data_IF_981718374223
#
_entry.id   IF_981718374223
#
_cell.length_a   1.000
_cell.length_b   1.000
_cell.length_c   1.000
_cell.angle_alpha   90.00
_cell.angle_beta   90.00
_cell.angle_gamma   90.00
#
_symmetry.space_group_name_H-M   'P 1'
#
loop_
_entity.id
_entity.type
_entity.pdbx_description
1 polymer ?
#
# COMPACT_ATOMS: atom_id res chain seq x y z
N UNK A 1 -41.39 -21.30 12.50
CA UNK A 1 -40.36 -20.93 11.40
C UNK A 1 -39.56 -22.02 11.28
N UNK A 2 -39.13 -22.65 10.46
CA UNK A 2 -38.27 -23.58 9.92
C UNK A 2 -36.82 -24.07 10.30
N UNK A 3 -36.45 -24.79 11.01
CA UNK A 3 -35.08 -24.97 11.48
C UNK A 3 -33.79 -24.24 10.03
N UNK A 4 -32.66 -23.69 10.22
CA UNK A 4 -32.59 -22.94 9.17
C UNK A 4 -31.71 -24.60 8.63
N UNK A 5 -31.86 -24.93 7.70
CA UNK A 5 -30.99 -25.71 6.51
C UNK A 5 -29.95 -25.60 6.40
N UNK A 6 -28.87 -25.69 7.19
CA UNK A 6 -27.56 -25.66 7.19
C UNK A 6 -26.70 -27.16 6.75
N UNK A 7 -25.84 -27.17 5.29
CA UNK A 7 -24.80 -28.08 5.65
C UNK A 7 -23.95 -28.30 6.31
N UNK A 8 -23.47 -29.70 6.80
CA UNK A 8 -22.80 -30.02 7.93
C UNK A 8 -21.09 -29.35 8.09
N UNK A 9 -20.93 -28.88 6.59
CA UNK A 9 -19.92 -28.03 6.13
C UNK A 9 -19.61 -26.53 6.06
N UNK A 10 -20.12 -26.14 7.09
CA UNK A 10 -20.13 -24.62 7.27
C UNK A 10 -19.27 -23.76 7.34
N UNK A 11 -18.02 -23.89 7.60
CA UNK A 11 -17.20 -23.31 7.88
C UNK A 11 -16.34 -23.33 6.42
N UNK A 12 -16.29 -24.17 5.85
CA UNK A 12 -15.46 -24.05 4.37
C UNK A 12 -16.44 -23.11 3.56
N UNK A 13 -18.01 -23.22 3.57
CA UNK A 13 -18.90 -22.18 2.79
C UNK A 13 -18.76 -20.95 3.44
N UNK A 14 -18.52 -20.77 4.41
CA UNK A 14 -18.07 -19.39 5.53
C UNK A 14 -16.50 -18.51 4.88
N UNK A 15 -15.46 -19.65 4.70
CA UNK A 15 -14.37 -19.24 3.96
C UNK A 15 -14.65 -19.04 2.52
N UNK A 16 -15.32 -19.77 1.53
CA UNK A 16 -15.41 -19.96 0.10
C UNK A 16 -16.57 -18.55 -0.03
N UNK A 17 -17.29 -18.05 0.67
CA UNK A 17 -18.27 -16.66 0.91
C UNK A 17 -17.58 -15.75 1.22
N UNK A 18 -16.44 -15.69 2.09
CA UNK A 18 -15.44 -14.25 2.14
C UNK A 18 -14.43 -14.06 1.18
N UNK A 19 -14.61 -15.10 0.42
CA UNK A 19 -13.37 -14.74 -0.90
C UNK A 19 -14.38 -14.71 -1.75
N UNK A 20 -15.94 -13.92 -2.06
CA UNK A 20 -16.05 -13.55 -2.95
C UNK A 20 -15.74 -12.40 -3.92
N UNK A 21 -15.38 -11.47 -3.52
CA UNK A 21 -14.70 -10.53 -4.09
C UNK A 21 -13.05 -10.81 -5.17
N UNK A 22 -12.54 -12.18 -4.21
CA UNK A 22 -11.40 -12.25 -4.81
C UNK A 22 -11.56 -13.79 -6.15
N UNK A 23 -12.82 -14.12 -5.37
CA UNK A 23 -13.71 -15.33 -6.49
C UNK A 23 -14.18 -14.52 -8.08
N UNK A 24 -14.92 -13.25 -7.96
CA UNK A 24 -15.28 -12.73 -8.69
C UNK A 24 -13.93 -12.18 -9.79
N UNK A 25 -12.80 -11.92 -9.62
CA UNK A 25 -11.67 -11.21 -9.89
C UNK A 25 -11.12 -12.35 -10.67
N UNK A 26 -10.63 -13.10 -9.71
CA UNK A 26 -10.14 -14.87 -9.96
C UNK A 26 -10.11 -15.20 -11.87
N UNK A 27 -11.56 -14.82 -11.87
CA UNK A 27 -12.34 -15.15 -12.95
C UNK A 27 -10.84 -14.89 -14.57
N UNK A 28 -11.08 -13.75 -14.43
CA UNK A 28 -10.01 -13.18 -15.49
C UNK A 28 -8.85 -13.60 -15.90
N UNK A 29 -7.96 -13.51 -14.57
CA UNK A 29 -6.71 -13.99 -14.86
C UNK A 29 -6.69 -15.48 -14.74
N UNK A 30 -8.00 -16.51 -14.41
CA UNK A 30 -7.72 -17.88 -14.80
C UNK A 30 -7.76 -17.93 -16.48
N UNK A 31 -8.66 -17.32 -17.00
CA UNK A 31 -8.69 -17.21 -18.55
C UNK A 31 -7.22 -17.01 -19.10
N UNK A 32 -6.51 -15.91 -18.31
CA UNK A 32 -5.46 -15.47 -19.64
C UNK A 32 -4.34 -16.68 -19.17
N UNK A 33 -4.38 -17.22 -17.61
CA UNK A 33 -3.29 -18.35 -17.20
C UNK A 33 -3.91 -19.40 -17.88
N UNK A 34 -5.14 -20.04 -18.63
CA UNK A 34 -5.01 -20.93 -19.62
C UNK A 34 -4.90 -20.99 -20.73
N UNK A 35 -4.73 -19.90 -21.25
CA UNK A 35 -4.27 -19.22 -22.64
C UNK A 35 -2.31 -19.21 -22.17
N UNK A 36 -1.96 -19.04 -21.24
CA UNK A 36 -0.51 -19.06 -21.19
C UNK A 36 -0.21 -20.56 -20.95
N UNK A 37 -1.08 -21.60 -20.23
CA UNK A 37 -0.79 -22.76 -20.21
C UNK A 37 -0.78 -23.94 -22.08
N UNK A 38 -1.67 -23.30 -22.68
CA UNK A 38 -1.60 -23.61 -23.95
C UNK A 38 -0.93 -23.27 -25.36
N UNK A 39 0.09 -21.89 -24.56
CA UNK A 39 0.66 -21.34 -25.38
C UNK A 39 0.14 -20.31 -26.63
N UNK A 40 -0.76 -19.72 -26.30
CA UNK A 40 -1.50 -19.21 -26.85
C UNK A 40 -1.51 -17.40 -26.68
N UNK A 41 -1.49 -17.03 -27.87
CA UNK A 41 -0.73 -15.68 -27.67
C UNK A 41 -2.45 -15.23 -27.81
N UNK A 42 -2.50 -14.49 -26.50
CA UNK A 42 -4.70 -13.93 -25.95
C UNK A 42 -5.02 -12.89 -26.97
N UNK A 43 -5.79 -13.04 -27.81
CA UNK A 43 -6.13 -12.65 -29.18
C UNK A 43 -6.65 -11.08 -28.68
N UNK A 44 -7.06 -11.08 -27.49
CA UNK A 44 -7.18 -9.36 -26.66
C UNK A 44 -6.89 -9.50 -25.61
N UNK A 45 -6.66 -8.02 -24.96
CA UNK A 45 -5.62 -7.77 -23.78
C UNK A 45 -7.23 -7.37 -22.46
N UNK A 46 -6.91 -8.31 -21.15
CA UNK A 46 -8.31 -7.90 -20.83
C UNK A 46 -8.02 -6.87 -19.75
N UNK A 47 -8.84 -5.63 -19.58
CA UNK A 47 -9.11 -4.46 -19.05
C UNK A 47 -10.04 -4.48 -17.99
N UNK A 48 -9.82 -4.43 -16.68
CA UNK A 48 -10.51 -4.49 -15.36
C UNK A 48 -10.50 -3.57 -15.15
N UNK A 49 -11.62 -2.59 -15.44
CA UNK A 49 -12.64 -1.70 -14.78
C UNK A 49 -12.93 -1.60 -12.91
N UNK A 50 -12.17 -2.00 -12.31
CA UNK A 50 -12.83 -1.91 -10.64
C UNK A 50 -12.45 -0.51 -10.05
N UNK A 51 -12.02 0.30 -10.38
CA UNK A 51 -12.23 1.83 -9.91
C UNK A 51 -12.35 2.73 -11.37
N UNK A 52 -13.01 3.33 -10.93
CA UNK A 52 -13.42 4.94 -12.06
C UNK A 52 -11.88 5.60 -12.83
N UNK A 53 -10.85 5.52 -12.50
CA UNK A 53 -9.69 5.85 -12.56
C UNK A 53 -8.85 4.86 -12.46
N UNK A 54 -8.72 4.02 -12.27
CA UNK A 54 -7.54 2.48 -12.22
C UNK A 54 -8.00 1.22 -12.74
N UNK A 55 -7.33 0.84 -13.62
CA UNK A 55 -7.61 -0.42 -14.16
C UNK A 55 -6.02 -1.24 -14.15
N UNK A 56 -6.62 -2.77 -14.04
CA UNK A 56 -5.43 -3.51 -14.21
C UNK A 56 -5.54 -4.26 -15.64
N UNK A 57 -4.10 -4.11 -16.46
CA UNK A 57 -4.50 -4.88 -17.60
C UNK A 57 -3.57 -6.03 -17.58
N UNK A 58 -4.24 -7.01 -18.22
CA UNK A 58 -3.58 -8.35 -18.51
C UNK A 58 -3.16 -8.72 -19.55
N UNK A 59 -1.92 -9.35 -19.96
CA UNK A 59 -1.59 -9.48 -21.41
C UNK A 59 -0.68 -10.49 -21.43
N UNK A 60 -1.19 -11.79 -22.25
CA UNK A 60 -0.16 -13.03 -22.15
C UNK A 60 0.59 -13.19 -23.10
N UNK A 61 1.65 -13.71 -23.01
CA UNK A 61 3.02 -14.03 -24.13
C UNK A 61 2.98 -15.84 -23.97
N UNK A 62 3.35 -16.50 -24.75
CA UNK A 62 3.65 -17.66 -24.18
C UNK A 62 4.72 -17.76 -23.66
N UNK A 63 5.66 -17.18 -23.18
CA UNK A 63 6.80 -17.28 -22.31
C UNK A 63 6.35 -16.88 -20.65
N UNK A 64 5.20 -15.87 -20.53
CA UNK A 64 4.97 -15.18 -19.52
C UNK A 64 3.65 -14.45 -19.64
N UNK A 65 2.84 -14.17 -18.19
CA UNK A 65 1.85 -13.14 -17.74
C UNK A 65 2.48 -12.29 -17.97
N UNK A 66 2.02 -10.58 -18.17
CA UNK A 66 2.39 -9.00 -17.89
C UNK A 66 0.88 -8.77 -17.24
N UNK A 67 1.34 -8.08 -15.61
CA UNK A 67 -0.22 -7.78 -15.33
C UNK A 67 0.40 -6.11 -14.75
N UNK A 68 -0.07 -5.29 -15.51
CA UNK A 68 -0.09 -4.05 -15.33
C UNK A 68 -1.14 -3.04 -14.70
N UNK A 69 -0.45 -2.49 -13.55
CA UNK A 69 -1.30 -1.43 -12.64
C UNK A 69 -1.24 -0.19 -13.07
N UNK A 70 -2.53 0.28 -13.33
CA UNK A 70 -1.95 1.96 -13.60
C UNK A 70 -2.81 2.28 -12.59
N UNK A 71 -1.59 2.87 -11.87
CA UNK A 71 -2.02 3.40 -9.94
C UNK A 71 -2.27 5.16 -10.50
N UNK A 72 -2.88 5.95 -9.37
CA UNK A 72 -3.11 6.98 -9.71
C UNK A 72 -2.78 7.60 -8.21
N UNK A 73 -1.41 8.03 -7.59
CA UNK A 73 -0.75 8.94 -6.27
C UNK A 73 -1.95 10.49 -6.04
N UNK A 74 -2.47 10.81 -5.37
CA UNK A 74 -3.11 12.18 -5.43
C UNK A 74 -1.98 12.99 -4.38
N UNK A 75 -0.93 12.81 -3.54
CA UNK A 75 -0.45 13.23 -3.20
C UNK A 75 1.23 13.02 -3.88
N UNK A 76 1.70 14.86 -3.82
CA UNK A 76 3.06 14.71 -4.30
C UNK A 76 4.35 13.86 -3.69
N UNK A 77 3.94 13.68 -2.70
CA UNK A 77 4.56 13.05 -1.29
C UNK A 77 4.30 11.31 -1.14
N UNK A 78 3.33 10.69 -1.25
CA UNK A 78 3.02 9.73 -2.19
C UNK A 78 3.83 9.14 -3.20
N UNK A 79 3.89 10.02 -4.77
CA UNK A 79 4.52 9.95 -5.08
C UNK A 79 5.87 9.21 -4.96
N UNK A 80 6.41 10.18 -3.80
CA UNK A 80 8.18 10.20 -4.48
C UNK A 80 8.54 8.86 -3.33
N UNK A 81 7.20 8.45 -2.13
CA UNK A 81 7.28 7.38 -1.26
C UNK A 81 7.13 5.96 -2.18
N UNK A 82 6.20 6.30 -2.98
CA UNK A 82 5.80 5.12 -4.10
C UNK A 82 7.22 4.74 -4.71
N UNK A 83 7.66 5.49 -5.23
CA UNK A 83 8.95 5.77 -6.10
C UNK A 83 9.94 4.62 -5.32
N UNK A 84 10.28 5.13 -4.39
CA UNK A 84 11.01 4.76 -3.49
C UNK A 84 10.80 3.08 -2.81
N UNK A 85 9.21 2.70 -2.20
CA UNK A 85 8.96 1.24 -2.20
C UNK A 85 8.96 0.78 -3.50
N UNK A 86 8.41 1.07 -4.87
CA UNK A 86 8.93 0.25 -5.69
C UNK A 86 10.19 0.04 -6.30
N UNK A 87 11.18 0.61 -5.99
CA UNK A 87 13.10 0.88 -6.20
C UNK A 87 13.42 -0.59 -4.74
N UNK A 88 12.81 -0.86 -3.67
CA UNK A 88 12.93 -1.31 -3.26
C UNK A 88 12.00 -3.01 -3.80
N UNK A 89 10.77 -3.17 -3.80
CA UNK A 89 10.64 -4.22 -4.68
C UNK A 89 11.35 -4.33 -5.80
N UNK A 90 11.54 -4.11 -6.79
CA UNK A 90 12.35 -4.31 -7.83
C UNK A 90 13.75 -4.74 -7.50
N UNK A 91 14.48 -4.70 -6.44
CA UNK A 91 15.88 -4.80 -5.74
C UNK A 91 14.75 -6.22 -5.14
N UNK A 92 14.19 -6.52 -4.57
CA UNK A 92 13.41 -7.61 -4.03
C UNK A 92 14.17 -9.11 -4.53
N UNK A 93 14.42 -9.18 -5.90
CA UNK A 93 14.65 -10.59 -6.56
C UNK A 93 16.15 -10.74 -5.87
N UNK A 94 16.64 -9.77 -5.25
CA UNK A 94 18.06 -10.18 -5.01
C UNK A 94 17.85 -11.06 -3.42
N UNK A 95 16.54 -10.70 -3.06
CA UNK A 95 16.42 -12.12 -2.01
C UNK A 95 15.41 -12.90 -2.13
N UNK A 96 14.86 -12.89 -3.53
CA UNK A 96 14.31 -13.91 -4.07
C UNK A 96 14.41 -14.29 -5.27
N UNK A 97 15.53 -15.10 -5.84
CA UNK A 97 15.56 -15.16 -7.65
C UNK A 97 14.50 -15.49 -8.03
N UNK A 98 13.63 -16.60 -7.49
CA UNK A 98 12.54 -16.98 -8.18
C UNK A 98 11.09 -15.91 -8.18
N UNK A 99 11.31 -14.92 -7.32
CA UNK A 99 9.94 -14.14 -7.20
C UNK A 99 10.07 -13.10 -9.07
N UNK A 100 8.46 -12.76 -9.37
CA UNK A 100 8.10 -12.17 -10.68
C UNK A 100 9.07 -10.47 -10.57
N UNK A 101 9.07 -10.52 -11.83
CA UNK A 101 10.16 -9.38 -12.05
C UNK A 101 9.33 -7.88 -12.23
N UNK A 102 9.28 -7.31 -11.11
CA UNK A 102 8.72 -6.20 -11.12
C UNK A 102 9.07 -4.81 -12.09
N UNK A 103 8.67 -4.13 -12.71
CA UNK A 103 9.28 -3.18 -13.80
C UNK A 103 7.88 -2.07 -12.92
N UNK A 104 8.57 -0.79 -13.19
CA UNK A 104 8.21 0.36 -12.76
C UNK A 104 8.36 1.56 -13.64
N UNK A 105 7.08 2.00 -14.45
CA UNK A 105 7.30 3.26 -15.01
C UNK A 105 6.49 4.61 -14.93
N UNK A 106 7.73 5.38 -15.00
CA UNK A 106 7.04 6.87 -14.48
C UNK A 106 6.20 7.60 -15.88
N UNK A 107 4.72 8.14 -15.89
CA UNK A 107 4.52 9.08 -17.05
C UNK A 107 3.99 7.81 -18.32
N UNK A 108 4.74 7.26 -18.52
CA UNK A 108 4.85 6.74 -20.05
C UNK A 108 4.21 5.13 -19.60
N UNK A 109 2.68 4.86 -20.76
CA UNK A 109 2.43 3.30 -20.45
C UNK A 109 3.43 2.56 -21.17
N UNK A 110 3.59 1.38 -20.35
CA UNK A 110 4.80 0.37 -21.19
C UNK A 110 4.01 -0.06 -22.69
N UNK A 111 4.78 -0.23 -23.38
CA UNK A 111 3.98 -0.53 -24.88
C UNK A 111 3.14 -1.68 -24.61
N UNK A 112 2.91 -2.69 -23.72
CA UNK A 112 1.79 -3.73 -23.87
C UNK A 112 0.23 -2.80 -23.50
N UNK A 113 0.19 -1.49 -23.08
CA UNK A 113 -0.79 -0.77 -22.83
C UNK A 113 -0.98 0.86 -23.84
N UNK A 114 -0.03 0.59 -24.68
CA UNK A 114 0.42 1.96 -25.48
C UNK A 114 -0.89 1.94 -26.36
N UNK A 115 -1.93 0.87 -26.86
CA UNK A 115 -3.09 1.47 -27.76
C UNK A 115 -4.57 1.47 -26.92
N UNK A 116 -4.49 0.82 -25.46
CA UNK A 116 -5.67 1.06 -24.55
C UNK A 116 -6.34 2.60 -24.11
N UNK A 117 -7.27 2.55 -23.41
CA UNK A 117 -7.84 3.52 -22.67
C UNK A 117 -7.09 3.98 -21.06
N UNK A 118 -6.48 3.35 -21.82
CA UNK A 118 -4.79 3.56 -20.12
C UNK A 118 -4.54 5.40 -20.02
N UNK A 119 -5.00 5.99 -19.25
CA UNK A 119 -4.84 7.50 -18.71
C UNK A 119 -3.28 7.95 -18.52
N UNK A 120 -2.95 8.88 -19.59
CA UNK A 120 -1.54 8.83 -19.29
C UNK A 120 -1.79 10.70 -18.56
N UNK A 121 -0.92 10.34 -18.01
CA UNK A 121 -0.43 11.86 -16.95
C UNK A 121 0.64 12.08 -15.69
N UNK A 122 0.93 13.06 -15.85
CA UNK A 122 1.86 13.03 -14.67
C UNK A 122 2.09 12.59 -12.88
N UNK A 123 0.78 11.74 -12.41
CA UNK A 123 0.08 11.40 -11.22
C UNK A 123 0.00 10.27 -11.64
N UNK A 124 0.18 9.79 -13.19
CA UNK A 124 0.13 8.18 -12.99
C UNK A 124 1.18 7.25 -12.84
N UNK A 125 0.98 6.19 -12.28
CA UNK A 125 2.13 5.15 -12.36
C UNK A 125 1.84 3.73 -12.90
N UNK A 126 2.43 3.08 -13.49
CA UNK A 126 2.68 2.16 -14.12
C UNK A 126 3.14 0.76 -13.95
N UNK A 127 2.64 0.43 -13.03
CA UNK A 127 4.04 -1.01 -12.42
C UNK A 127 3.36 -2.68 -13.29
N UNK A 128 4.53 -2.78 -13.55
CA UNK A 128 3.98 -4.26 -13.90
C UNK A 128 4.83 -4.97 -13.76
N UNK A 129 3.82 -6.22 -13.43
CA UNK A 129 4.31 -7.68 -12.95
C UNK A 129 4.64 -8.69 -13.82
N UNK A 130 5.84 -9.57 -14.28
CA UNK A 130 6.04 -10.19 -15.04
C UNK A 130 5.99 -11.35 -14.06
N UNK A 131 5.08 -12.69 -14.99
CA UNK A 131 4.97 -13.72 -14.33
C UNK A 131 5.28 -14.35 -14.79
N UNK A 132 6.45 -15.52 -14.86
CA UNK A 132 6.52 -17.01 -15.36
C UNK A 132 5.82 -18.00 -14.84
N UNK A 133 6.11 -18.73 -15.87
CA UNK A 133 5.13 -20.41 -15.09
C UNK A 133 5.41 -21.17 -14.11
N UNK A 134 6.35 -20.51 -13.49
CA UNK A 134 6.28 -21.08 -11.87
C UNK A 134 5.79 -20.70 -11.18
N UNK A 135 4.96 -19.55 -11.48
CA UNK A 135 4.18 -18.50 -10.21
C UNK A 135 2.58 -19.40 -11.05
N UNK A 136 2.30 -19.61 -12.04
CA UNK A 136 1.05 -19.86 -12.14
C UNK A 136 0.68 -21.14 -12.77
N UNK A 137 1.51 -22.19 -12.36
CA UNK A 137 1.02 -23.98 -11.88
C UNK A 137 0.17 -23.97 -11.16
N UNK A 138 -0.80 -24.96 -11.57
CA UNK A 138 -1.86 -25.01 -10.86
C UNK A 138 -2.03 -25.39 -9.25
N UNK A 139 -1.11 -25.62 -8.55
CA UNK A 139 -0.56 -25.30 -7.21
C UNK A 139 -0.53 -23.83 -6.79
N UNK A 140 0.11 -22.79 -7.53
CA UNK A 140 0.93 -21.65 -7.08
C UNK A 140 -0.57 -20.33 -7.11
N UNK A 141 -1.36 -20.82 -8.46
CA UNK A 141 -2.37 -20.24 -9.02
C UNK A 141 -3.10 -19.39 -8.59
N UNK A 142 -3.74 -20.06 -7.39
CA UNK A 142 -4.71 -19.36 -6.43
C UNK A 142 -4.05 -18.41 -5.46
N UNK A 143 -2.73 -18.59 -5.23
CA UNK A 143 -2.10 -18.00 -4.32
C UNK A 143 -1.50 -16.43 -4.89
N UNK A 144 -1.30 -16.36 -5.84
CA UNK A 144 -0.48 -15.26 -7.31
C UNK A 144 -1.39 -14.60 -7.28
N UNK A 145 -2.82 -15.54 -7.11
CA UNK A 145 -3.99 -14.49 -7.80
C UNK A 145 -4.50 -13.94 -6.45
N UNK A 146 -4.26 -14.66 -5.51
CA UNK A 146 -4.57 -13.64 -4.23
C UNK A 146 -3.66 -13.00 -4.22
N UNK A 147 -2.36 -12.26 -3.88
CA UNK A 147 -1.64 -11.61 -4.03
C UNK A 147 -1.69 -10.20 -5.33
N UNK A 148 -1.89 -10.92 -6.39
CA UNK A 148 -2.31 -9.90 -7.33
C UNK A 148 -3.27 -9.25 -6.79
N UNK A 149 -4.63 -9.26 -6.73
CA UNK A 149 -5.50 -8.58 -6.39
C UNK A 149 -5.46 -7.78 -5.29
N UNK A 150 -4.80 -8.40 -4.53
CA UNK A 150 -4.46 -7.41 -3.48
C UNK A 150 -3.32 -6.36 -3.29
N UNK A 151 -2.39 -6.55 -4.34
CA UNK A 151 -1.46 -5.71 -4.87
C UNK A 151 -1.40 -4.20 -4.52
N UNK A 152 -2.93 -3.86 -5.41
CA UNK A 152 -2.79 -2.24 -4.94
C UNK A 152 -3.40 -1.92 -3.50
N UNK A 153 -4.27 -2.34 -2.71
CA UNK A 153 -4.32 -2.24 -1.50
C UNK A 153 -2.90 -2.13 -0.87
N UNK A 154 -2.41 -3.27 -0.94
CA UNK A 154 -0.91 -3.35 -0.07
C UNK A 154 -0.21 -2.34 -0.27
N UNK A 155 0.05 -1.55 -1.65
CA UNK A 155 0.98 -0.45 -2.02
C UNK A 155 0.35 0.52 -1.40
N UNK A 156 -0.82 1.08 -1.91
CA UNK A 156 -1.58 2.10 -0.95
C UNK A 156 -1.39 2.46 0.78
N UNK A 157 -1.48 1.39 1.38
CA UNK A 157 -1.39 0.63 2.36
C UNK A 157 -0.46 0.75 3.16
N UNK A 158 0.92 0.50 2.56
CA UNK A 158 2.41 0.33 3.13
C UNK A 158 2.83 2.18 2.84
N UNK A 159 2.40 2.69 1.81
CA UNK A 159 2.75 4.08 1.64
C UNK A 159 2.14 4.78 3.34
N UNK A 160 0.62 4.83 3.13
CA UNK A 160 0.66 5.71 4.53
C UNK A 160 1.23 4.76 5.77
N UNK A 161 1.31 3.68 6.49
CA UNK A 161 2.15 3.12 7.32
C UNK A 161 3.45 3.63 7.34
N UNK A 162 4.21 3.79 6.06
CA UNK A 162 5.18 4.53 6.34
C UNK A 162 5.57 6.34 6.32
N UNK A 163 4.37 6.79 5.80
CA UNK A 163 4.13 7.95 6.29
C UNK A 163 4.01 8.66 7.80
N UNK A 164 3.03 7.16 8.48
CA UNK A 164 3.03 7.49 10.00
C UNK A 164 4.18 7.34 11.01
N UNK A 165 5.09 5.96 10.40
CA UNK A 165 6.21 5.94 10.93
C UNK A 165 6.98 7.28 10.86
N UNK A 166 7.10 8.09 9.52
CA UNK A 166 8.15 9.26 9.51
C UNK A 166 7.58 10.22 10.52
N UNK A 167 5.97 10.04 10.60
CA UNK A 167 5.89 11.43 11.37
C UNK A 167 5.92 11.14 12.95
N UNK A 168 5.97 9.40 13.30
CA UNK A 168 6.22 8.96 14.69
C UNK A 168 8.21 9.49 15.18
N UNK A 169 8.50 9.65 13.94
CA UNK A 169 9.94 9.81 14.38
C UNK A 169 10.31 11.30 14.41
N UNK A 170 9.51 11.80 13.62
CA UNK A 170 9.57 13.37 13.34
C UNK A 170 9.32 14.19 15.19
N UNK A 171 7.99 13.25 15.52
CA UNK A 171 7.44 13.63 16.59
C UNK A 171 8.68 13.28 17.86
N UNK A 172 9.33 12.51 18.04
CA UNK A 172 10.33 12.10 19.26
C UNK A 172 11.28 12.69 18.48
N UNK A 173 11.96 13.08 17.70
CA UNK A 173 13.13 14.15 17.71
C UNK A 173 12.60 15.64 17.45
N UNK A 174 11.17 16.19 17.76
CA UNK A 174 10.88 17.39 18.09
C UNK A 174 11.03 17.01 19.83
N UNK A 175 10.47 16.34 19.96
CA UNK A 175 10.43 15.82 21.86
C UNK A 175 12.09 16.59 22.37
N UNK A 176 13.07 15.47 21.61
CA UNK A 176 14.66 16.17 22.10
C UNK A 176 14.81 17.53 22.17
N UNK A 177 14.36 18.01 20.67
CA UNK A 177 15.25 19.28 20.92
C UNK A 177 14.34 19.98 21.70
N UNK A 178 12.96 19.83 22.02
CA UNK A 178 12.00 20.83 23.15
C UNK A 178 13.18 20.56 24.61
N UNK A 179 13.29 19.23 24.64
CA UNK A 179 14.47 18.92 26.03
C UNK A 179 15.87 19.53 25.87
N UNK A 180 16.07 20.19 24.95
CA UNK A 180 17.27 21.05 24.54
C UNK A 180 17.19 22.43 24.88
N UNK A 181 16.00 22.90 24.05
CA UNK A 181 15.33 24.06 24.29
C UNK A 181 15.44 24.42 25.85
N UNK A 182 14.61 23.39 26.66
CA UNK A 182 14.04 24.08 27.94
C UNK A 182 15.36 23.57 28.55
N UNK A 183 16.42 23.08 28.48
CA UNK A 183 18.07 22.82 29.47
C UNK A 183 18.39 24.09 28.91
N UNK A 184 18.43 24.92 28.44
CA UNK A 184 18.73 26.54 27.64
C UNK A 184 18.63 27.16 28.03
N UNK A 185 17.04 27.51 28.37
CA UNK A 185 16.42 28.29 29.35
C UNK A 185 17.66 28.94 30.87
N UNK A 186 17.75 30.18 30.81
CA UNK A 186 18.90 30.53 32.14
C UNK A 186 17.28 30.23 33.45
N UNK A 187 18.13 29.51 34.54
CA UNK A 187 17.62 29.61 35.92
C UNK A 187 16.98 30.88 36.42
N UNK A 188 15.89 31.21 36.95
CA UNK A 188 15.65 32.53 37.35
C UNK A 188 15.96 32.52 38.44
N UNK A 189 16.81 33.27 38.87
CA UNK A 189 17.86 34.11 39.90
C UNK A 189 17.28 33.65 40.73
N UNK A 190 17.85 32.49 41.78
CA UNK A 190 17.05 32.27 43.25
C UNK A 190 18.41 33.59 43.84
N UNK A 191 17.89 34.52 44.44
CA UNK A 191 18.45 35.23 45.15
C UNK A 191 17.58 36.87 45.48
N UNK A 192 16.67 37.01 45.79
CA UNK A 192 16.28 38.04 47.29
C UNK A 192 15.01 37.96 47.76
N UNK A 193 14.94 37.52 49.14
CA UNK A 193 13.80 37.75 50.07
C UNK A 193 14.11 39.37 50.25
N UNK A 194 13.09 39.85 49.74
CA UNK A 194 12.46 41.16 50.65
C UNK A 194 10.65 41.59 49.94
N UNK A 195 9.92 41.23 50.85
CA UNK A 195 8.98 41.86 51.49
C UNK A 195 7.51 42.07 50.37
N UNK A 196 6.49 41.66 50.81
CA UNK A 196 5.36 42.73 50.89
C UNK A 196 4.35 43.09 49.68
N UNK A 197 4.04 42.29 49.03
CA UNK A 197 3.45 41.97 47.83
C UNK A 197 2.67 40.97 47.25
N UNK A 198 1.35 40.45 47.48
CA UNK A 198 0.91 39.22 46.43
C UNK A 198 0.57 40.17 45.08
N UNK A 199 1.06 39.71 44.30
CA UNK A 199 0.22 39.84 42.86
C UNK A 199 -0.45 38.67 42.52
N UNK A 200 -1.75 38.62 41.98
CA UNK A 200 -2.83 38.39 41.44
C UNK A 200 -2.64 37.41 40.57
N UNK A 201 -3.40 35.72 40.82
CA UNK A 201 -3.30 34.73 39.82
C UNK A 201 -3.65 35.03 38.40
N UNK A 202 -2.81 35.02 37.36
CA UNK A 202 -2.88 35.23 36.20
C UNK A 202 -2.01 33.72 35.67
N UNK A 203 -2.74 32.93 35.43
CA UNK A 203 -2.83 32.15 33.77
C UNK A 203 -1.53 32.55 33.09
N UNK A 204 -0.48 32.49 33.35
CA UNK A 204 0.18 32.25 32.13
C UNK A 204 1.35 30.71 32.76
N UNK A 205 0.67 29.76 32.88
CA UNK A 205 1.09 28.20 32.63
C UNK A 205 0.70 27.43 31.66
N UNK A 206 1.88 28.28 30.51
CA UNK A 206 1.95 27.63 28.98
C UNK A 206 2.36 26.00 28.64
N UNK A 207 2.24 25.54 29.55
CA UNK A 207 2.90 23.96 29.88
C UNK A 207 2.41 23.10 28.48
N UNK A 208 3.69 23.69 27.58
CA UNK A 208 3.47 22.66 26.65
C UNK A 208 3.95 20.85 26.84
N UNK A 209 2.58 20.87 27.26
CA UNK A 209 2.81 19.68 28.03
C UNK A 209 2.04 19.08 26.24
N UNK A 210 2.90 18.08 26.02
CA UNK A 210 2.07 17.14 24.61
C UNK A 210 1.58 15.78 25.63
N UNK A 211 0.78 16.15 26.41
CA UNK A 211 -0.02 14.97 27.00
C UNK A 211 -1.43 15.29 26.34
N UNK A 212 -1.68 14.19 25.43
CA UNK A 212 -2.74 14.38 24.62
C UNK A 212 -3.05 12.89 23.22
N UNK A 213 -1.74 12.03 23.46
CA UNK A 213 -1.61 11.28 22.35
C UNK A 213 -1.01 9.48 22.91
N UNK A 214 -1.27 9.49 24.24
CA UNK A 214 -1.21 8.41 24.53
C UNK A 214 -2.08 7.11 23.77
N UNK A 215 -3.52 7.60 23.50
CA UNK A 215 -4.30 6.25 22.95
C UNK A 215 -4.67 6.88 21.40
N UNK A 216 -3.53 5.82 21.31
CA UNK A 216 -3.36 5.09 19.61
C UNK A 216 -2.48 3.75 19.68
N UNK A 217 -2.49 3.19 20.87
CA UNK A 217 -2.22 1.54 20.73
C UNK A 217 -3.50 0.86 19.20
N UNK A 218 -3.52 1.11 19.08
CA UNK A 218 -4.21 0.09 17.26
C UNK A 218 -2.97 -0.49 17.61
N UNK A 219 -3.78 -2.39 18.36
CA UNK A 219 -3.75 -3.64 17.54
C UNK A 219 -2.64 -4.14 17.59
#
# INVERSE_FOLDING_TARGET
MGKPNLPENTEEIIRKASQLKRNCFASVFEKYLDFQERREIGDKRAVIHYRDEEAPYVDTKPDRVTVVFSTIFKDEGDVVLGNVFMQLVKEGRKASHTAPQVLFRHREPPKEIENTDARVGNSIRCISLVLFPRHMNRQARDDTIKLIHIFRGYLHYHIKCFKAYIHSRMRAKTSDFLKVLNRARPEPRRGQSQDGRSPATSNDRAYFTCEGLKEASIV
#
